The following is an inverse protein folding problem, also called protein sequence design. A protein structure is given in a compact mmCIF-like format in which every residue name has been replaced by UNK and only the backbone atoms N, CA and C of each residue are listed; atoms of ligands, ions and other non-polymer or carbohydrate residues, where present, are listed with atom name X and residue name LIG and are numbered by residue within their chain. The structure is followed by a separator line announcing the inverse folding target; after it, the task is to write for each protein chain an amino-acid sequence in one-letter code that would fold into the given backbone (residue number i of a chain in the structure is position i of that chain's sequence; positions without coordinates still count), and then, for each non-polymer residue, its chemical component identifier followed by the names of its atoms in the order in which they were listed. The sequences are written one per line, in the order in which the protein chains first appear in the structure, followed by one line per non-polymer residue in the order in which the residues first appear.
data_IF_190189418203
#
_entry.id   IF_190189418203
#
_cell.length_a   1.000
_cell.length_b   1.000
_cell.length_c   1.000
_cell.angle_alpha   90.00
_cell.angle_beta   90.00
_cell.angle_gamma   90.00
#
_symmetry.space_group_name_H-M   'P 1'
#
loop_
_entity.id
_entity.type
_entity.pdbx_description
1 polymer ?
#
# COMPACT_ATOMS: atom_id res chain seq x y z
N UNK A 1 38.45 1.37 -46.66
CA UNK A 1 37.86 0.94 -45.25
C UNK A 1 37.43 1.83 -44.76
N UNK A 2 36.23 1.66 -44.65
CA UNK A 2 35.40 2.82 -44.58
C UNK A 2 34.50 2.07 -43.22
N UNK A 3 34.69 2.48 -41.92
CA UNK A 3 34.43 2.27 -40.60
C UNK A 3 32.99 3.08 -40.89
N UNK A 4 31.73 2.02 -40.77
CA UNK A 4 30.40 2.37 -40.68
C UNK A 4 30.24 2.92 -39.90
N UNK A 5 30.14 4.91 -39.67
CA UNK A 5 29.54 5.36 -38.63
C UNK A 5 27.98 4.60 -37.93
N UNK A 6 28.58 4.48 -37.06
CA UNK A 6 26.79 3.63 -36.22
C UNK A 6 26.08 4.87 -36.14
N UNK A 7 25.80 5.27 -37.69
CA UNK A 7 24.38 6.56 -37.38
C UNK A 7 23.50 5.79 -35.87
N UNK A 8 22.86 7.30 -35.30
CA UNK A 8 22.69 7.23 -33.92
C UNK A 8 21.21 6.12 -33.89
N UNK A 9 21.58 5.39 -32.28
CA UNK A 9 21.14 4.19 -32.44
C UNK A 9 19.74 4.86 -32.06
N UNK A 10 18.46 5.16 -32.50
CA UNK A 10 17.31 5.25 -32.54
C UNK A 10 17.17 4.45 -31.60
N UNK A 11 17.18 4.56 -29.81
CA UNK A 11 17.29 3.92 -29.01
C UNK A 11 15.24 3.79 -29.09
N UNK A 12 14.47 2.72 -29.87
CA UNK A 12 12.69 2.70 -29.80
C UNK A 12 12.83 2.17 -28.60
N UNK A 13 12.50 3.47 -27.65
CA UNK A 13 11.92 3.03 -25.90
C UNK A 13 10.53 2.79 -26.75
N UNK A 14 10.13 1.34 -26.79
CA UNK A 14 9.20 0.98 -26.60
C UNK A 14 8.39 0.82 -25.70
N UNK A 15 8.12 2.31 -24.98
CA UNK A 15 7.43 1.96 -23.80
C UNK A 15 6.02 1.17 -23.85
N UNK A 16 5.97 0.10 -22.95
CA UNK A 16 5.33 -0.55 -22.69
C UNK A 16 3.85 -0.57 -22.41
N UNK A 17 3.59 0.77 -22.17
CA UNK A 17 2.42 1.30 -21.34
C UNK A 17 2.01 2.91 -22.21
N UNK A 18 2.58 3.76 -23.24
CA UNK A 18 1.84 4.44 -23.92
C UNK A 18 1.71 5.53 -23.29
N UNK A 19 1.95 5.85 -22.29
CA UNK A 19 1.84 6.94 -21.62
C UNK A 19 2.88 7.58 -20.47
N UNK A 20 3.69 8.89 -20.92
CA UNK A 20 4.70 8.66 -19.92
C UNK A 20 4.53 9.15 -18.34
N UNK A 21 5.25 7.73 -17.72
CA UNK A 21 4.88 7.93 -16.65
C UNK A 21 5.71 8.68 -15.81
N UNK A 22 5.37 9.37 -15.38
CA UNK A 22 6.55 10.69 -14.37
C UNK A 22 7.06 9.55 -13.25
N UNK A 23 8.09 9.79 -12.71
CA UNK A 23 8.68 9.06 -11.29
C UNK A 23 7.85 9.24 -10.86
N UNK A 24 7.06 10.38 -10.31
CA UNK A 24 6.29 10.68 -9.57
C UNK A 24 4.86 9.88 -9.20
N UNK A 25 4.33 9.65 -10.52
CA UNK A 25 3.36 8.51 -10.93
C UNK A 25 3.03 7.30 -10.92
N UNK A 26 4.53 6.96 -10.32
CA UNK A 26 4.87 5.23 -10.39
C UNK A 26 5.35 5.50 -8.94
N UNK A 27 5.26 6.31 -7.71
CA UNK A 27 5.99 6.26 -6.80
C UNK A 27 4.48 6.54 -5.63
N UNK A 28 3.67 7.34 -6.38
CA UNK A 28 2.51 7.43 -5.93
C UNK A 28 1.66 6.75 -4.87
N UNK A 29 1.45 5.24 -5.98
CA UNK A 29 0.62 4.19 -4.96
C UNK A 29 1.59 4.05 -3.94
N UNK A 30 2.63 3.78 -3.55
CA UNK A 30 3.77 3.24 -2.83
C UNK A 30 3.69 4.05 -1.56
N UNK A 31 4.00 5.66 -1.85
CA UNK A 31 3.45 6.12 -0.59
C UNK A 31 1.84 6.27 0.06
N UNK A 32 1.42 6.14 -0.76
CA UNK A 32 -0.16 6.03 -0.24
C UNK A 32 -0.28 4.64 0.64
N UNK A 33 0.48 3.96 -0.03
CA UNK A 33 0.02 2.26 1.05
C UNK A 33 1.19 2.78 2.52
N UNK A 34 2.31 3.12 2.02
CA UNK A 34 2.91 4.06 3.72
C UNK A 34 1.78 4.74 4.21
N UNK A 35 1.49 6.11 3.75
CA UNK A 35 0.45 6.45 4.66
C UNK A 35 -0.61 5.81 5.65
N UNK A 36 -1.08 5.02 4.62
CA UNK A 36 -1.68 4.38 5.49
C UNK A 36 -1.72 3.19 6.51
N UNK A 37 -0.61 2.52 6.24
CA UNK A 37 0.03 1.67 6.77
C UNK A 37 -0.01 2.14 8.18
N UNK A 38 1.17 3.67 7.84
CA UNK A 38 1.10 4.15 9.11
C UNK A 38 0.57 4.85 9.91
N UNK A 39 -0.72 5.40 9.55
CA UNK A 39 -1.44 5.92 10.25
C UNK A 39 -2.28 4.83 10.80
N UNK A 40 -3.06 3.99 10.41
CA UNK A 40 -3.89 3.40 10.69
C UNK A 40 -3.38 2.26 11.32
N UNK A 41 -2.61 2.05 11.35
CA UNK A 41 -1.27 0.90 12.52
C UNK A 41 -0.84 1.40 13.54
N UNK A 42 -0.43 2.99 13.10
CA UNK A 42 -0.29 3.35 14.66
C UNK A 42 -1.28 4.08 15.17
N UNK A 43 -2.71 4.56 14.95
CA UNK A 43 -4.00 4.59 15.79
C UNK A 43 -4.33 3.82 16.39
N UNK A 44 -3.96 1.97 15.21
CA UNK A 44 -4.69 1.07 16.09
C UNK A 44 -3.70 0.57 17.56
N UNK A 45 -2.74 1.35 16.96
CA UNK A 45 -1.90 0.79 18.58
C UNK A 45 -1.79 1.51 19.24
N UNK A 46 -2.12 2.82 19.12
CA UNK A 46 -2.50 3.21 20.61
C UNK A 46 -3.62 3.75 21.15
N UNK A 47 -4.56 2.93 20.54
CA UNK A 47 -6.31 2.78 20.77
C UNK A 47 -6.08 1.59 21.89
N UNK A 48 -5.33 0.44 21.15
CA UNK A 48 -4.77 -0.98 21.89
C UNK A 48 -4.45 -0.36 23.63
N UNK A 49 -3.68 0.61 23.10
CA UNK A 49 -2.89 0.49 24.62
C UNK A 49 -3.02 1.24 25.40
N UNK A 50 -3.81 2.35 25.13
CA UNK A 50 -4.74 3.34 25.74
C UNK A 50 -5.33 2.24 26.41
N UNK A 51 -6.52 1.85 25.92
CA UNK A 51 -7.40 1.01 26.92
C UNK A 51 -7.30 -0.36 27.81
N UNK A 52 -5.57 -0.49 27.67
CA UNK A 52 -5.01 -1.83 28.32
C UNK A 52 -4.75 -1.43 29.50
N UNK A 53 -4.07 0.71 29.44
CA UNK A 53 -3.45 1.30 30.38
C UNK A 53 -4.45 1.74 31.42
N UNK A 54 -5.57 2.23 30.55
CA UNK A 54 -6.70 2.72 31.44
C UNK A 54 -7.99 1.60 32.44
N UNK A 55 -6.82 0.14 32.00
CA UNK A 55 -7.59 -0.59 32.55
C UNK A 55 -9.38 -1.53 32.45
N UNK A 56 -9.67 -0.79 31.43
CA UNK A 56 -11.01 -1.25 30.75
C UNK A 56 -10.97 -2.14 29.93
N UNK A 57 -9.81 -2.84 29.75
CA UNK A 57 -9.95 -4.12 29.52
C UNK A 57 -10.60 -5.21 30.48
N UNK A 58 -9.81 -4.85 31.84
CA UNK A 58 -10.39 -5.86 33.05
C UNK A 58 -11.87 -5.54 33.65
N UNK A 59 -12.37 -4.74 33.15
CA UNK A 59 -13.76 -3.86 33.77
C UNK A 59 -14.74 -5.02 31.84
N UNK A 60 -14.11 -5.24 30.68
CA UNK A 60 -14.70 -6.16 29.66
C UNK A 60 -14.71 -7.00 29.89
N UNK A 61 -14.15 -7.91 30.70
CA UNK A 61 -13.74 -9.00 31.30
C UNK A 61 -14.85 -9.28 31.81
N UNK A 62 -15.25 -8.50 32.70
CA UNK A 62 -16.62 -8.85 33.84
C UNK A 62 -17.65 -8.76 33.27
N UNK A 63 -17.87 -8.25 31.77
CA UNK A 63 -18.95 -7.17 31.24
C UNK A 63 -19.45 -8.54 30.03
N UNK A 64 -20.51 -8.98 29.59
CA UNK A 64 -20.95 -10.12 28.89
C UNK A 64 -20.70 -9.42 27.29
N UNK A 65 -19.47 -8.83 26.92
CA UNK A 65 -19.44 -8.70 25.96
C UNK A 65 -18.14 -9.73 24.81
N UNK A 66 -19.05 -10.21 23.48
CA UNK A 66 -18.17 -11.16 22.86
C UNK A 66 -17.37 -10.26 22.44
N UNK A 67 -15.70 -10.87 22.85
CA UNK A 67 -14.36 -10.58 21.95
C UNK A 67 -14.90 -10.13 20.37
N UNK A 68 -15.69 -10.89 19.94
CA UNK A 68 -15.52 -10.86 18.29
C UNK A 68 -16.37 -9.24 17.90
N UNK A 69 -17.03 -8.70 19.08
CA UNK A 69 -17.92 -7.36 18.64
C UNK A 69 -16.89 -6.32 18.64
N UNK A 70 -15.80 -6.12 19.74
CA UNK A 70 -14.92 -4.96 19.72
C UNK A 70 -13.90 -5.83 19.00
N UNK A 71 -13.45 -6.58 17.96
CA UNK A 71 -12.57 -6.32 16.85
C UNK A 71 -13.19 -5.90 15.48
N UNK A 72 -14.04 -6.36 15.90
CA UNK A 72 -15.42 -6.04 14.69
C UNK A 72 -15.56 -4.24 14.66
N UNK A 73 -15.78 -4.05 15.62
CA UNK A 73 -15.64 -2.21 16.38
C UNK A 73 -14.49 -1.61 15.75
N UNK A 74 -13.55 -2.24 16.13
CA UNK A 74 -12.17 -1.11 15.68
C UNK A 74 -11.71 -1.47 13.91
N UNK A 75 -12.25 -2.52 13.57
CA UNK A 75 -12.13 -2.99 11.87
C UNK A 75 -12.98 -1.97 11.03
N UNK A 76 -14.08 -1.49 11.28
CA UNK A 76 -14.77 -0.55 10.84
C UNK A 76 -14.41 0.68 11.42
N UNK A 77 -14.28 0.84 12.61
CA UNK A 77 -13.84 2.61 12.78
C UNK A 77 -12.19 2.78 12.13
N UNK A 78 -11.47 1.70 11.96
CA UNK A 78 -10.00 2.36 11.47
C UNK A 78 -10.08 1.59 9.76
N UNK A 79 -10.99 1.08 9.47
CA UNK A 79 -11.22 1.53 7.81
C UNK A 79 -12.22 2.26 7.21
N UNK A 80 -12.93 2.73 8.03
CA UNK A 80 -13.56 4.22 7.64
C UNK A 80 -12.57 5.31 8.01
N UNK A 81 -11.21 5.47 8.89
CA UNK A 81 -9.74 6.34 8.57
C UNK A 81 -8.99 6.07 7.25
N UNK A 82 -9.31 4.60 6.87
CA UNK A 82 -8.75 4.23 5.97
C UNK A 82 -8.74 4.89 4.62
N UNK A 83 -10.28 4.95 4.17
CA UNK A 83 -11.02 5.07 3.67
C UNK A 83 -11.04 6.75 3.38
N UNK A 84 -11.42 7.24 4.43
CA UNK A 84 -10.74 8.80 4.44
C UNK A 84 -9.66 9.61 3.91
N UNK A 85 -8.74 8.84 4.64
CA UNK A 85 -7.53 9.18 5.02
C UNK A 85 -6.79 9.01 3.04
N UNK A 86 -7.28 8.17 2.14
CA UNK A 86 -7.42 7.85 1.27
C UNK A 86 -7.59 8.50 0.07
N UNK A 87 -9.17 8.47 0.36
CA UNK A 87 -9.69 9.56 -0.46
C UNK A 87 -8.98 11.17 -0.46
N UNK A 88 -8.55 11.31 0.68
CA UNK A 88 -8.07 12.63 0.52
C UNK A 88 -6.38 12.85 0.07
N UNK A 89 -5.80 11.42 -0.18
CA UNK A 89 -4.70 11.35 -0.61
C UNK A 89 -4.66 11.16 -2.22
N UNK A 90 -6.00 10.34 -2.70
CA UNK A 90 -5.81 10.59 -3.86
C UNK A 90 -6.56 12.26 -4.61
N UNK A 91 -7.50 12.46 -3.60
CA UNK A 91 -7.77 14.09 -3.68
C UNK A 91 -6.77 14.89 -4.13
N UNK A 92 -6.19 14.72 -2.99
CA UNK A 92 -4.68 16.45 -3.51
C UNK A 92 -3.98 15.76 -4.53
N UNK A 93 -3.08 13.87 -4.31
CA UNK A 93 -2.56 13.77 -5.11
C UNK A 93 -3.45 14.03 -7.32
N UNK A 94 -4.77 14.23 -6.95
CA UNK A 94 -5.17 14.57 -8.42
C UNK A 94 -4.81 16.33 -8.73
N UNK A 95 -5.59 16.57 -7.63
CA UNK A 95 -5.47 18.05 -7.99
C UNK A 95 -4.42 18.93 -7.47
N UNK A 96 -3.38 19.16 -6.60
CA UNK A 96 -1.72 19.53 -6.24
C UNK A 96 -1.16 19.18 -7.94
N UNK A 97 -1.05 17.79 -7.89
CA UNK A 97 0.54 17.09 -8.27
C UNK A 97 -0.12 16.08 -9.44
N UNK A 98 -1.51 16.49 -9.84
CA UNK A 98 -1.62 16.39 -11.39
C UNK A 98 -1.67 14.87 -11.62
N UNK A 99 -1.66 13.68 -10.50
CA UNK A 99 -1.25 12.36 -11.21
C UNK A 99 -2.01 11.87 -11.40
N UNK A 100 -1.87 11.13 -12.69
CA UNK A 100 -2.91 9.69 -13.68
C UNK A 100 -2.96 9.05 -13.08
N UNK A 101 -4.50 8.47 -12.86
CA UNK A 101 -4.77 7.10 -11.80
C UNK A 101 -5.70 6.82 -13.24
N UNK A 102 -4.46 5.68 -13.59
CA UNK A 102 -5.43 5.03 -14.64
C UNK A 102 -6.76 3.42 -14.44
N UNK A 103 -6.23 3.35 -13.45
CA UNK A 103 -7.69 2.22 -12.77
C UNK A 103 -9.28 3.17 -11.94
N UNK A 104 -10.11 2.62 -11.97
CA UNK A 104 -10.99 3.04 -11.14
C UNK A 104 -10.75 3.15 -9.75
N UNK A 105 -11.47 4.70 -9.47
CA UNK A 105 -10.92 4.92 -7.69
C UNK A 105 -11.84 3.85 -6.44
N UNK A 106 -12.96 3.29 -7.47
CA UNK A 106 -13.73 2.65 -6.36
C UNK A 106 -12.85 0.82 -6.30
N UNK A 107 -12.27 0.45 -7.43
CA UNK A 107 -11.61 -0.41 -6.69
C UNK A 107 -10.32 -0.36 -5.68
N UNK A 108 -9.87 0.99 -5.81
CA UNK A 108 -8.55 1.16 -5.09
C UNK A 108 -9.25 1.54 -3.42
N UNK A 109 -10.23 2.08 -3.23
CA UNK A 109 -11.13 1.78 -2.27
C UNK A 109 -11.20 0.75 -1.73
N UNK A 110 -11.87 -0.54 -2.52
CA UNK A 110 -11.72 -1.62 -2.09
C UNK A 110 -10.81 -2.68 -1.75
N UNK A 111 -9.08 -2.42 -2.61
CA UNK A 111 -8.09 -2.60 -2.16
C UNK A 111 -7.73 -1.94 -0.65
N UNK A 112 -7.85 -0.67 -0.71
CA UNK A 112 -7.67 0.09 0.79
C UNK A 112 -8.33 -0.59 2.01
N UNK A 113 -9.63 -0.80 1.67
CA UNK A 113 -10.38 -1.97 2.79
C UNK A 113 -9.63 -3.45 3.24
N UNK A 114 -9.41 -4.16 2.02
CA UNK A 114 -8.85 -5.52 2.60
C UNK A 114 -7.20 -5.08 3.17
N UNK A 115 -6.92 -4.09 2.76
CA UNK A 115 -5.42 -3.82 3.04
C UNK A 115 -5.80 -3.43 4.53
N UNK A 116 -6.71 -2.54 4.94
CA UNK A 116 -6.94 -1.87 6.40
C UNK A 116 -6.47 -3.13 7.21
N UNK A 117 -7.33 -4.46 7.02
CA UNK A 117 -7.60 -5.53 7.92
C UNK A 117 -6.08 -5.99 8.68
N UNK A 118 -5.39 -5.79 7.54
CA UNK A 118 -3.87 -6.55 7.92
C UNK A 118 -2.99 -5.03 8.89
N UNK A 119 -3.29 -3.85 8.18
CA UNK A 119 -2.05 -2.85 9.68
C UNK A 119 -3.36 -2.99 10.73
N UNK A 120 -4.58 -3.36 10.44
CA UNK A 120 -4.73 -3.19 12.33
C UNK A 120 -4.54 -4.48 13.01
N UNK A 121 -4.41 -5.93 12.22
CA UNK A 121 -3.83 -6.81 13.04
C UNK A 121 -2.39 -6.56 13.46
N UNK A 122 -1.69 -5.68 12.37
CA UNK A 122 -0.27 -5.26 12.34
C UNK A 122 0.07 -4.66 13.95
N UNK A 123 -1.03 -3.58 14.34
CA UNK A 123 -1.09 -2.44 15.10
C UNK A 123 -1.32 -3.15 16.26
N UNK A 124 -2.48 -4.13 16.23
CA UNK A 124 -2.64 -4.81 17.43
C UNK A 124 -1.67 -5.86 17.82
N UNK A 125 -0.93 -6.25 16.67
CA UNK A 125 0.21 -6.81 16.99
C UNK A 125 1.11 -6.09 18.54
N UNK A 126 1.85 -4.83 16.91
CA UNK A 126 2.70 -4.08 18.23
C UNK A 126 1.81 -3.78 19.62
N UNK A 127 0.92 -3.37 20.02
CA UNK A 127 0.29 -3.26 21.30
C UNK A 127 0.43 -4.33 22.64
N UNK A 128 0.46 -5.46 21.78
CA UNK A 128 1.22 -6.94 22.90
C UNK A 128 2.68 -6.24 23.55
N UNK A 129 3.50 -5.59 22.59
CA UNK A 129 4.64 -5.35 22.80
C UNK A 129 5.30 -4.20 23.80
N UNK A 130 3.92 -2.74 23.90
CA UNK A 130 4.37 -1.63 24.21
C UNK A 130 3.41 -2.23 25.43
N UNK A 131 3.59 -1.31 26.66
CA UNK A 131 3.39 -0.94 28.01
C UNK A 131 2.51 0.67 28.38
N UNK A 132 3.22 1.13 27.51
CA UNK A 132 2.70 2.51 27.95
C UNK A 132 2.75 3.13 26.52
N UNK A 133 1.41 4.41 26.42
CA UNK A 133 1.28 5.11 25.14
C UNK A 133 2.80 5.43 24.62
N UNK A 134 3.78 6.59 25.37
CA UNK A 134 4.72 6.88 25.07
C UNK A 134 5.93 6.31 24.33
N UNK A 135 5.75 5.08 24.83
CA UNK A 135 6.48 3.81 24.74
C UNK A 135 6.40 3.28 23.15
N UNK A 136 4.89 3.52 23.21
CA UNK A 136 4.49 2.88 21.68
C UNK A 136 4.88 4.00 20.84
N UNK A 137 4.96 4.91 21.09
CA UNK A 137 4.93 6.27 20.09
C UNK A 137 6.11 6.21 19.43
N UNK A 138 7.52 5.82 20.08
CA UNK A 138 8.44 5.84 20.27
C UNK A 138 8.71 4.50 19.53
N UNK A 139 8.56 3.33 19.59
CA UNK A 139 8.58 2.22 19.55
C UNK A 139 8.61 1.63 17.88
N UNK A 140 6.97 2.68 17.99
CA UNK A 140 6.36 2.40 16.14
C UNK A 140 7.23 2.84 15.01
N UNK A 141 8.09 3.86 15.13
CA UNK A 141 8.78 4.26 14.16
C UNK A 141 9.85 2.83 14.03
N UNK A 142 11.13 2.41 15.19
CA UNK A 142 11.66 1.36 15.08
C UNK A 142 11.34 0.26 14.42
N UNK A 143 9.90 -0.26 14.32
CA UNK A 143 9.27 -1.28 13.65
C UNK A 143 8.72 -1.27 12.46
N UNK A 144 8.32 -0.09 12.33
CA UNK A 144 7.68 0.47 10.47
C UNK A 144 8.95 0.33 9.76
N UNK A 145 9.94 1.45 10.06
CA UNK A 145 11.35 1.58 9.17
C UNK A 145 11.59 0.41 8.54
N UNK A 146 12.23 -0.94 9.20
CA UNK A 146 12.53 -2.06 8.44
C UNK A 146 10.99 -2.54 7.98
N UNK A 147 9.82 -2.40 8.27
CA UNK A 147 9.02 -2.67 7.48
C UNK A 147 9.10 -2.32 5.64
N UNK A 148 9.18 -0.83 6.01
CA UNK A 148 9.57 0.07 4.73
C UNK A 148 10.39 -0.39 3.39
N UNK A 149 11.24 -0.32 4.35
CA UNK A 149 12.65 -1.47 3.54
C UNK A 149 12.13 -2.63 2.88
N UNK A 150 11.60 -3.65 4.03
CA UNK A 150 11.25 -5.30 3.06
C UNK A 150 9.94 -5.44 2.66
N UNK A 151 9.18 -3.85 2.45
CA UNK A 151 7.57 -3.73 1.74
C UNK A 151 8.04 -3.81 0.18
N UNK A 152 9.16 -3.70 -0.14
CA UNK A 152 9.01 -3.85 -1.44
C UNK A 152 8.83 -2.26 -2.12
N UNK A 153 9.13 -1.24 -1.41
CA UNK A 153 8.21 0.19 -1.72
C UNK A 153 9.79 0.54 -2.50
N UNK A 154 10.05 1.23 -2.20
CA UNK A 154 12.29 1.47 -2.30
C UNK A 154 12.55 0.63 -3.48
N UNK A 155 13.07 -0.62 -3.44
CA UNK A 155 13.14 -1.56 -4.16
C UNK A 155 12.45 -2.61 -4.40
N UNK A 156 12.50 -3.45 -5.92
CA UNK A 156 11.44 -4.42 -6.38
C UNK A 156 11.91 -5.83 -5.39
N UNK A 157 10.99 -6.36 -4.94
CA UNK A 157 10.72 -7.40 -3.58
C UNK A 157 11.97 -8.56 -3.95
N UNK A 158 12.33 -8.87 -5.30
CA UNK A 158 13.34 -9.94 -6.14
C UNK A 158 14.30 -9.61 -5.62
N UNK A 159 15.03 -7.84 -5.49
CA UNK A 159 16.27 -7.68 -5.12
C UNK A 159 16.69 -8.00 -3.36
N UNK A 160 15.53 -8.37 -2.45
CA UNK A 160 15.71 -8.64 -1.39
C UNK A 160 16.38 -10.19 -0.87
N UNK A 161 17.11 -10.35 -0.51
CA UNK A 161 18.13 -11.36 0.09
C UNK A 161 16.81 -12.43 0.24
N UNK A 162 16.98 -14.01 -0.10
CA UNK A 162 16.50 -15.06 0.03
C UNK A 162 16.08 -15.22 1.93
N UNK A 163 16.86 -14.95 3.01
CA UNK A 163 16.55 -15.02 4.08
C UNK A 163 15.43 -14.45 4.68
N UNK A 164 15.75 -13.17 4.03
CA UNK A 164 15.16 -11.74 4.52
C UNK A 164 13.48 -11.66 3.58
N UNK A 165 12.94 -12.97 2.71
CA UNK A 165 12.19 -12.70 1.95
C UNK A 165 11.04 -13.51 2.65
N UNK A 166 11.03 -13.94 3.26
CA UNK A 166 10.31 -14.50 5.04
C UNK A 166 9.18 -13.14 5.43
N UNK A 167 10.51 -12.38 5.87
CA UNK A 167 10.11 -11.43 7.05
C UNK A 167 9.21 -10.76 6.23
N UNK A 168 9.62 -10.19 4.80
CA UNK A 168 8.75 -8.94 3.86
C UNK A 168 7.30 -10.06 3.64
N UNK A 169 7.02 -11.14 3.10
CA UNK A 169 5.53 -11.88 3.62
C UNK A 169 4.31 -11.48 4.49
N UNK A 170 4.99 -11.41 5.87
CA UNK A 170 4.47 -10.71 7.17
C UNK A 170 4.14 -9.48 7.29
N UNK A 171 4.76 -8.68 6.26
CA UNK A 171 4.73 -7.33 6.28
C UNK A 171 3.43 -6.99 5.49
N UNK A 172 2.40 -6.48 6.47
CA UNK A 172 0.88 -6.28 4.90
C UNK A 172 1.04 -5.31 4.21
N UNK A 173 2.37 -4.32 4.31
CA UNK A 173 2.36 -2.97 3.41
C UNK A 173 3.53 -3.52 2.17
N UNK A 174 3.58 -5.14 2.08
CA UNK A 174 3.89 -5.71 0.87
C UNK A 174 3.00 -6.32 -0.29
N UNK A 175 1.46 -6.51 0.48
CA UNK A 175 0.25 -6.69 -0.25
C UNK A 175 -0.63 -5.58 -0.29
N UNK A 176 -0.29 -4.19 0.25
CA UNK A 176 -0.79 -3.08 0.12
C UNK A 176 -0.02 -2.45 -1.03
N UNK A 177 1.35 -2.25 -1.18
CA UNK A 177 2.37 -1.73 -2.65
C UNK A 177 1.85 -2.16 -3.49
N UNK A 178 1.26 -3.84 -4.00
CA UNK A 178 1.33 -4.98 -4.95
C UNK A 178 -0.12 -4.59 -5.52
N UNK A 179 -1.48 -4.62 -4.47
CA UNK A 179 -2.56 -3.98 -5.01
C UNK A 179 -2.66 -2.60 -5.25
N UNK A 180 -2.16 -1.55 -4.61
CA UNK A 180 -2.22 0.13 -5.36
C UNK A 180 -1.27 0.09 -6.60
N UNK A 181 0.03 -0.63 -6.48
CA UNK A 181 0.51 -0.72 -7.76
C UNK A 181 -0.15 -1.08 -9.10
N UNK A 182 -1.14 -2.37 -9.10
CA UNK A 182 -1.83 -3.11 -9.70
C UNK A 182 -2.81 -2.07 -10.29
N UNK A 183 -3.92 -1.20 -9.28
CA UNK A 183 -4.85 -0.34 -9.66
C UNK A 183 -4.49 0.78 -10.54
N UNK A 184 -3.69 1.55 -9.27
CA UNK A 184 -3.18 3.10 -10.20
C UNK A 184 -2.59 3.06 -11.47
N UNK A 185 -1.32 1.98 -11.23
CA UNK A 185 -0.77 2.13 -12.36
C UNK A 185 -0.96 1.06 -13.90
N UNK A 186 -1.70 -0.02 -13.63
CA UNK A 186 -2.28 -1.15 -14.50
C UNK A 186 -3.53 -1.12 -14.49
N UNK A 187 -4.11 -0.33 -13.87
CA UNK A 187 -5.85 -0.39 -14.09
C UNK A 187 -6.57 -1.73 -14.45
N UNK A 188 -6.01 -2.89 -13.38
CA UNK A 188 -6.28 -3.90 -12.96
C UNK A 188 -7.03 -4.21 -11.94
N UNK A 189 -8.52 -5.07 -11.91
CA UNK A 189 -9.32 -5.20 -11.13
C UNK A 189 -8.52 -6.76 -10.12
N UNK A 190 -8.97 -6.27 -9.10
CA UNK A 190 -8.22 -6.98 -8.12
C UNK A 190 -8.12 -8.27 -7.79
N UNK A 191 -9.26 -9.02 -8.51
CA UNK A 191 -9.09 -10.38 -8.72
C UNK A 191 -8.92 -11.01 -10.21
N UNK A 192 -8.69 -9.89 -11.43
CA UNK A 192 -8.10 -10.28 -12.79
C UNK A 192 -6.99 -10.56 -12.62
N UNK A 193 -6.32 -12.13 -12.54
CA UNK A 193 -5.24 -12.42 -13.63
C UNK A 193 -3.93 -11.96 -13.06
N UNK A 194 -3.19 -12.33 -11.48
CA UNK A 194 -2.21 -12.09 -11.19
C UNK A 194 -1.59 -14.07 -11.14
N UNK A 195 -1.44 -14.16 -12.57
CA UNK A 195 -1.18 -15.17 -12.99
C UNK A 195 -0.96 -15.91 -14.18
N UNK A 196 0.60 -15.35 -14.80
CA UNK A 196 0.54 -15.27 -16.33
C UNK A 196 1.84 -14.62 -16.52
N UNK A 197 2.92 -15.41 -17.41
CA UNK A 197 3.89 -14.84 -17.62
C UNK A 197 3.15 -14.64 -19.55
N UNK A 198 2.79 -13.17 -20.26
CA UNK A 198 2.22 -13.36 -21.25
C UNK A 198 1.00 -11.95 -21.66
N UNK A 199 0.40 -11.82 -20.21
CA UNK A 199 -0.61 -11.09 -20.29
C UNK A 199 -0.99 -9.23 -21.12
N UNK A 200 0.20 -9.22 -22.46
CA UNK A 200 -0.47 -8.04 -22.91
C UNK A 200 -2.10 -7.87 -22.81
N UNK A 201 -2.65 -7.19 -22.28
CA UNK A 201 -3.82 -6.35 -22.55
C UNK A 201 -3.42 -4.96 -23.24
N UNK A 202 -3.87 -4.97 -24.47
CA UNK A 202 -3.91 -4.75 -25.74
C UNK A 202 -4.71 -3.25 -25.02
N UNK A 203 -3.79 -2.17 -25.10
CA UNK A 203 -4.74 -0.86 -25.07
C UNK A 203 -5.01 -0.60 -26.31
N UNK A 204 -6.21 -0.09 -26.97
CA UNK A 204 -6.08 0.51 -28.48
C UNK A 204 -5.43 1.49 -28.82
N UNK A 205 -4.50 1.74 -29.18
CA UNK A 205 -3.40 2.91 -29.85
C UNK A 205 -4.62 3.67 -30.63
N UNK A 206 -4.59 4.85 -30.58
CA UNK A 206 -5.13 5.62 -31.34
C UNK A 206 -4.30 6.09 -32.70
N UNK A 207 -4.53 5.00 -33.87
CA UNK A 207 -3.81 5.25 -35.10
C UNK A 207 -4.12 6.87 -35.39
N UNK A 208 -3.17 7.39 -35.45
CA UNK A 208 -3.18 8.82 -36.08
C UNK A 208 -3.00 8.42 -37.53
N UNK A 209 -3.33 8.58 -38.18
CA UNK A 209 -3.79 8.58 -39.94
C UNK A 209 -2.33 10.09 -40.26
N UNK A 210 -1.50 9.47 -40.21
CA UNK A 210 -0.79 9.95 -40.84
C UNK A 210 -0.80 10.30 -42.56
N UNK A 211 -1.57 10.97 -43.09
CA UNK A 211 -1.64 11.14 -44.38
C UNK A 211 -0.86 12.89 -44.98
#
# INVERSE_FOLDING_TARGET
MDLGEGGPVEIEEHHLYGVEVRFIDSFAPAIMGYVVTFICSLLTLLSVVREKVDGTFERLWTSPLKRGKFILGYVIAFGLVALVQSGLILGLGKLVVDIVINGSVLWALVCIVRFAFGNVGLGTFLSSLARTESQAILFFPLVVLPSVLLSGMMWPLQAIPPVLRPLAYLVPLTYGNRLLRAVMVKGLPPLGGAGGPGGGVGVPVPHRDVG
#
